data_IF_492113629787
#
_entry.id   IF_492113629787
#
_cell.length_a   1.000
_cell.length_b   1.000
_cell.length_c   1.000
_cell.angle_alpha   90.00
_cell.angle_beta   90.00
_cell.angle_gamma   90.00
#
_symmetry.space_group_name_H-M   'P 1'
#
loop_
_entity.id
_entity.type
_entity.pdbx_description
1 polymer ?
#
# COMPACT_ATOMS: atom_id res chain seq x y z
N UNK A 1 -5.80 5.59 15.49
CA UNK A 1 -6.64 4.80 16.82
C UNK A 1 -8.02 4.13 16.26
N UNK A 2 -8.03 3.11 16.83
CA UNK A 2 -9.76 2.95 16.33
C UNK A 2 -10.42 3.52 17.79
N UNK A 3 -10.86 5.02 17.30
CA UNK A 3 -12.37 4.98 18.07
C UNK A 3 -13.46 4.08 17.49
N UNK A 4 -14.00 3.70 18.62
CA UNK A 4 -15.36 3.17 18.69
C UNK A 4 -16.14 3.88 18.22
N UNK A 5 -16.97 3.74 17.04
CA UNK A 5 -18.15 4.82 16.60
C UNK A 5 -19.09 4.37 17.55
N UNK A 6 -19.44 3.86 18.11
CA UNK A 6 -20.44 3.58 19.25
C UNK A 6 -20.64 5.04 20.24
N UNK A 7 -19.21 5.30 20.78
CA UNK A 7 -18.82 6.13 21.86
C UNK A 7 -18.98 7.54 21.54
N UNK A 8 -18.70 7.60 19.86
CA UNK A 8 -18.96 8.95 19.14
C UNK A 8 -20.13 9.61 19.53
N UNK A 9 -21.68 9.08 19.95
CA UNK A 9 -22.98 9.62 20.29
C UNK A 9 -23.15 10.04 21.59
N UNK A 10 -22.10 9.55 22.46
CA UNK A 10 -21.99 10.33 23.90
C UNK A 10 -21.22 11.46 24.20
N UNK A 11 -20.21 11.80 23.25
CA UNK A 11 -19.52 12.77 23.39
C UNK A 11 -20.64 14.16 23.68
N UNK A 12 -20.24 15.53 24.17
CA UNK A 12 -20.60 16.31 24.11
C UNK A 12 -20.18 17.70 22.79
N UNK A 13 -20.42 18.66 22.84
CA UNK A 13 -20.32 19.69 21.67
C UNK A 13 -18.76 19.32 21.70
N UNK A 14 -17.97 19.97 22.75
CA UNK A 14 -17.20 20.35 23.32
C UNK A 14 -15.75 19.11 22.56
N UNK A 15 -16.27 18.05 23.35
CA UNK A 15 -15.69 16.75 23.09
C UNK A 15 -15.21 16.44 21.77
N UNK A 16 -16.49 16.51 21.00
CA UNK A 16 -16.52 16.41 19.49
C UNK A 16 -15.74 17.22 18.91
N UNK A 17 -15.80 18.44 19.29
CA UNK A 17 -14.78 19.25 18.38
C UNK A 17 -13.03 19.11 18.99
N UNK A 18 -12.62 18.45 19.97
CA UNK A 18 -11.60 17.97 20.39
C UNK A 18 -10.99 16.97 19.29
N UNK A 19 -11.92 16.24 19.31
CA UNK A 19 -11.43 14.87 18.76
C UNK A 19 -11.39 15.13 17.46
N UNK A 20 -12.87 15.85 17.03
CA UNK A 20 -12.28 16.49 15.29
C UNK A 20 -10.97 17.21 15.13
N UNK A 21 -10.35 17.77 15.73
CA UNK A 21 -9.20 18.60 16.09
C UNK A 21 -8.34 17.76 15.56
N UNK A 22 -7.96 16.45 16.43
CA UNK A 22 -6.97 15.40 16.80
C UNK A 22 -7.51 14.71 15.56
N UNK A 23 -8.08 14.37 15.03
CA UNK A 23 -8.33 13.61 13.44
C UNK A 23 -8.05 14.63 12.40
N UNK A 24 -8.39 15.66 12.29
CA UNK A 24 -7.97 16.25 11.47
C UNK A 24 -6.55 16.02 10.95
N UNK A 25 -5.46 16.59 12.28
CA UNK A 25 -4.30 16.97 11.98
C UNK A 25 -3.80 15.33 12.05
N UNK A 26 -4.17 14.36 12.89
CA UNK A 26 -4.19 12.52 12.10
C UNK A 26 -4.23 12.59 10.46
N UNK A 27 -5.26 13.10 9.92
CA UNK A 27 -5.16 12.72 8.56
C UNK A 27 -4.27 13.38 7.97
N UNK A 28 -3.96 14.59 7.97
CA UNK A 28 -2.90 15.35 7.40
C UNK A 28 -1.11 14.98 7.01
N UNK A 29 -1.35 14.18 8.51
CA UNK A 29 -0.30 13.60 8.74
C UNK A 29 -0.08 12.18 7.90
N UNK A 30 -1.16 11.41 8.06
CA UNK A 30 -0.93 9.97 7.23
C UNK A 30 -1.24 10.06 5.76
N UNK A 31 -1.95 11.44 5.04
CA UNK A 31 -1.67 12.33 3.78
C UNK A 31 -0.57 12.29 3.47
N UNK A 32 0.47 13.34 4.21
CA UNK A 32 1.23 13.58 3.87
C UNK A 32 2.60 12.17 3.98
N UNK A 33 2.44 11.08 4.50
CA UNK A 33 3.31 10.12 4.74
C UNK A 33 3.05 9.37 3.28
N UNK A 34 1.70 8.88 3.40
CA UNK A 34 1.02 8.55 1.77
C UNK A 34 2.18 8.83 0.84
N UNK A 35 1.89 10.33 0.80
CA UNK A 35 2.43 11.02 -0.67
C UNK A 35 4.06 10.77 -0.31
N UNK A 36 4.35 10.72 0.61
CA UNK A 36 6.02 10.46 0.79
C UNK A 36 6.46 9.18 0.57
N UNK A 37 5.93 8.04 0.94
CA UNK A 37 5.67 6.88 0.11
C UNK A 37 5.89 6.64 -1.21
N UNK A 38 4.77 6.97 -1.79
CA UNK A 38 4.55 6.60 -3.20
C UNK A 38 5.44 7.37 -3.66
N UNK A 39 6.08 8.86 -3.57
CA UNK A 39 6.79 9.12 -4.57
C UNK A 39 8.11 8.42 -4.28
N UNK A 40 8.22 8.19 -3.05
CA UNK A 40 9.92 7.24 -2.89
C UNK A 40 9.81 6.05 -3.76
N UNK A 41 8.72 5.36 -3.61
CA UNK A 41 8.51 4.30 -4.34
C UNK A 41 8.68 4.24 -5.89
N UNK A 42 8.10 5.67 -6.31
CA UNK A 42 8.05 6.12 -7.86
C UNK A 42 9.59 6.18 -8.16
N UNK A 43 10.20 7.16 -7.41
CA UNK A 43 11.66 7.82 -7.73
C UNK A 43 12.70 6.35 -7.98
N UNK A 44 12.38 5.88 -6.65
CA UNK A 44 13.45 4.62 -6.75
C UNK A 44 13.37 3.16 -7.66
N UNK A 45 11.69 2.73 -8.55
CA UNK A 45 11.45 1.96 -9.53
C UNK A 45 12.14 3.13 -10.96
N UNK A 46 12.03 4.27 -10.76
CA UNK A 46 12.87 4.65 -11.86
C UNK A 46 14.30 5.03 -12.15
N UNK A 47 14.84 4.92 -10.96
CA UNK A 47 16.60 5.18 -10.82
C UNK A 47 16.92 3.63 -11.66
N UNK A 48 16.02 2.17 -10.85
CA UNK A 48 16.15 0.87 -11.33
C UNK A 48 16.08 1.08 -12.39
N UNK A 49 15.09 1.38 -13.51
CA UNK A 49 15.14 1.76 -15.21
C UNK A 49 16.19 2.10 -15.52
N UNK A 50 16.33 3.45 -15.31
CA UNK A 50 17.66 4.27 -15.78
C UNK A 50 19.16 3.35 -15.67
N UNK A 51 19.13 3.08 -14.72
CA UNK A 51 20.15 2.30 -14.20
C UNK A 51 20.61 0.84 -15.11
N UNK A 52 19.63 0.45 -15.61
CA UNK A 52 19.64 -0.87 -17.30
C UNK A 52 19.22 -0.10 -18.07
N UNK A 53 19.34 1.26 -18.55
CA UNK A 53 19.64 1.72 -19.94
C UNK A 53 20.71 2.70 -19.96
N UNK A 54 21.27 2.83 -19.18
CA UNK A 54 23.05 3.18 -18.83
C UNK A 54 23.75 2.78 -18.93
N UNK A 55 25.09 3.05 -19.91
CA UNK A 55 26.24 2.33 -20.21
C UNK A 55 27.03 2.54 -18.74
N UNK A 56 26.96 1.23 -17.71
CA UNK A 56 27.80 0.96 -16.66
C UNK A 56 28.51 -0.28 -16.99
N UNK A 57 29.36 -0.36 -16.34
CA UNK A 57 30.12 -1.48 -16.62
C UNK A 57 29.08 -2.95 -15.39
N UNK A 58 29.71 -4.29 -15.69
CA UNK A 58 28.82 -5.18 -14.72
C UNK A 58 28.66 -5.12 -13.52
N UNK A 59 30.03 -4.98 -12.83
CA UNK A 59 29.97 -5.05 -11.50
C UNK A 59 28.97 -3.22 -10.79
N UNK A 60 29.26 -2.46 -11.70
CA UNK A 60 28.73 -1.26 -11.05
C UNK A 60 26.87 -1.65 -11.14
N UNK A 61 26.44 -2.66 -12.53
CA UNK A 61 25.24 -2.17 -12.42
C UNK A 61 25.03 -2.95 -11.41
N UNK A 62 25.49 -4.42 -10.94
CA UNK A 62 25.19 -4.63 -9.60
C UNK A 62 24.97 -4.43 -8.58
N UNK A 63 25.73 -3.56 -7.79
CA UNK A 63 26.14 -2.59 -7.05
C UNK A 63 24.68 -1.81 -6.76
N UNK A 64 24.67 -1.02 -7.83
CA UNK A 64 23.73 -0.21 -8.16
C UNK A 64 21.89 -0.48 -7.99
N UNK A 65 21.94 -1.82 -8.94
CA UNK A 65 20.70 -2.70 -8.51
C UNK A 65 20.18 -3.43 -7.00
N UNK A 66 21.39 -3.81 -6.00
CA UNK A 66 21.30 -4.03 -4.89
C UNK A 66 21.07 -3.28 -4.15
N UNK A 67 21.68 -1.92 -4.18
CA UNK A 67 21.73 -0.82 -3.41
C UNK A 67 19.93 -0.45 -3.32
N UNK A 68 19.30 -0.57 -4.92
CA UNK A 68 17.95 0.26 -4.81
C UNK A 68 17.04 -1.09 -4.70
N UNK A 69 17.72 -2.35 -4.28
CA UNK A 69 16.55 -3.43 -4.08
C UNK A 69 16.29 -3.59 -2.79
N UNK A 70 17.29 -3.04 -1.86
CA UNK A 70 17.24 -2.99 -0.66
C UNK A 70 16.32 -1.57 0.12
N UNK A 71 17.04 -0.35 -0.63
CA UNK A 71 15.91 1.04 -0.57
C UNK A 71 14.39 0.39 -0.86
N UNK A 72 14.19 -0.26 -2.35
CA UNK A 72 12.89 -0.28 -2.21
C UNK A 72 12.28 -1.43 -1.29
N UNK A 73 12.90 -2.25 -0.87
CA UNK A 73 12.50 -3.19 0.35
C UNK A 73 12.07 -2.65 1.62
N UNK A 74 13.40 -1.42 2.13
CA UNK A 74 12.83 -1.24 3.25
C UNK A 74 11.35 -0.05 2.89
N UNK A 75 11.38 0.56 2.02
CA UNK A 75 9.98 1.39 1.48
C UNK A 75 8.61 0.71 1.98
N UNK A 76 8.89 -0.68 1.35
CA UNK A 76 7.81 -1.83 1.65
C UNK A 76 7.89 -2.24 3.14
N UNK A 77 8.67 -2.47 3.74
CA UNK A 77 8.56 -2.84 5.20
C UNK A 77 7.81 -1.69 6.05
N UNK A 78 8.47 -0.28 5.63
CA UNK A 78 7.71 1.00 6.52
C UNK A 78 5.73 0.83 6.03
N UNK A 79 5.55 0.52 4.75
CA UNK A 79 4.39 0.39 4.51
C UNK A 79 3.77 -0.79 5.00
N UNK A 80 4.08 -1.95 5.22
CA UNK A 80 3.67 -2.88 5.84
C UNK A 80 3.23 -2.61 7.60
N UNK A 81 4.57 -1.65 7.97
CA UNK A 81 4.29 -1.83 9.59
C UNK A 81 3.08 -0.36 9.97
N UNK A 82 2.84 0.41 8.30
CA UNK A 82 1.46 1.55 8.85
C UNK A 82 0.61 0.80 8.29
N UNK A 83 0.43 -0.46 8.06
CA UNK A 83 -0.54 -1.20 7.27
C UNK A 83 -1.42 -1.15 8.70
N UNK A 84 -2.84 -0.86 9.06
CA UNK A 84 -3.82 -1.14 9.85
C UNK A 84 -4.19 -2.51 10.33
N UNK A 85 -4.38 -3.04 11.26
CA UNK A 85 -4.05 -4.78 11.60
C UNK A 85 -5.59 -5.47 10.86
N UNK A 86 -5.55 -6.17 10.10
CA UNK A 86 -6.37 -7.00 9.03
C UNK A 86 -6.84 -7.95 10.49
N UNK A 87 -8.57 -8.10 10.16
CA UNK A 87 -9.16 -8.43 11.07
C UNK A 87 -8.97 -9.94 10.64
N UNK A 88 -8.52 -10.70 11.51
CA UNK A 88 -8.50 -12.17 11.10
C UNK A 88 -10.02 -12.76 10.33
N UNK A 89 -9.29 -12.94 9.03
CA UNK A 89 -10.15 -13.38 7.99
C UNK A 89 -9.77 -14.99 8.16
N UNK A 90 -11.07 -15.94 8.43
CA UNK A 90 -10.49 -17.53 8.20
C UNK A 90 -10.58 -17.54 6.73
N UNK A 91 -9.19 -18.43 6.88
CA UNK A 91 -8.61 -18.66 5.29
C UNK A 91 -9.74 -19.21 4.71
N UNK A 92 -10.32 -18.49 3.42
CA UNK A 92 -11.55 -19.29 2.82
C UNK A 92 -10.08 -19.96 1.87
N UNK A 93 -10.88 -21.49 1.89
CA UNK A 93 -10.09 -22.19 0.86
C UNK A 93 -10.49 -21.97 -0.67
N UNK A 94 -9.84 -21.46 -1.67
CA UNK A 94 -10.14 -21.41 -2.80
C UNK A 94 -10.76 -22.42 -3.32
N UNK A 95 -11.65 -22.64 -3.30
CA UNK A 95 -12.74 -23.34 -4.25
C UNK A 95 -12.98 -22.99 -5.60
N UNK A 96 -12.20 -23.93 -6.06
CA UNK A 96 -12.51 -23.84 -7.50
C UNK A 96 -13.62 -24.21 -8.13
N UNK A 97 -14.48 -23.39 -7.97
CA UNK A 97 -15.90 -23.92 -8.89
C UNK A 97 -15.82 -24.89 -10.05
N UNK A 98 -16.58 -25.70 -10.31
CA UNK A 98 -15.93 -26.68 -11.57
C UNK A 98 -16.74 -26.06 -12.63
N UNK A 99 -16.20 -26.26 -14.17
CA UNK A 99 -16.49 -25.48 -15.37
C UNK A 99 -17.86 -25.77 -15.46
N UNK A 100 -18.47 -25.38 -16.12
CA UNK A 100 -20.23 -25.42 -16.72
C UNK A 100 -20.11 -26.18 -17.66
N UNK A 101 -20.77 -27.25 -17.71
CA UNK A 101 -20.59 -28.46 -18.76
C UNK A 101 -20.91 -27.80 -20.21
N UNK A 102 -21.91 -26.63 -20.43
CA UNK A 102 -21.57 -25.43 -21.58
C UNK A 102 -21.23 -24.52 -21.68
N UNK A 103 -20.22 -24.22 -22.45
CA UNK A 103 -19.67 -22.74 -22.52
C UNK A 103 -20.90 -22.11 -23.71
N UNK A 104 -21.32 -21.26 -24.24
CA UNK A 104 -22.06 -20.15 -24.94
C UNK A 104 -21.34 -20.00 -25.80
N UNK A 105 -21.28 -20.58 -27.02
CA UNK A 105 -20.38 -20.50 -28.53
C UNK A 105 -20.75 -19.16 -28.94
N UNK A 106 -19.82 -18.25 -29.11
CA UNK A 106 -19.83 -17.17 -29.60
C UNK A 106 -19.53 -17.15 -31.35
N UNK A 107 -20.40 -16.97 -31.91
CA UNK A 107 -19.70 -17.14 -33.54
C UNK A 107 -19.16 -15.41 -34.07
N UNK A 108 -18.27 -15.62 -34.63
CA UNK A 108 -18.01 -14.38 -35.24
C UNK A 108 -17.53 -14.55 -36.95
N UNK A 109 -18.52 -13.81 -37.38
CA UNK A 109 -18.85 -13.55 -38.78
C UNK A 109 -17.87 -12.59 -39.81
#
# INVERSE_FOLDING_TARGET
MVIDEQALGELNAEQLREVTQRLLVELRHQRALNEKLTYECALLKRLKFAAQSERHSADQRSLLEEELDSDLAAVHQEIEQLRPAQPATDKQQPKRTPLPAKLPRREIH
#
